data_IF_148261400221
#
_entry.id   IF_148261400221
#
_cell.length_a   1.000
_cell.length_b   1.000
_cell.length_c   1.000
_cell.angle_alpha   90.00
_cell.angle_beta   90.00
_cell.angle_gamma   90.00
#
_symmetry.space_group_name_H-M   'P 1'
#
loop_
_entity.id
_entity.type
_entity.pdbx_description
1 polymer ?
#
# COMPACT_ATOMS: atom_id res chain seq x y z
N UNK A 1 12.23 3.59 15.47
CA UNK A 1 12.54 2.30 14.47
C UNK A 1 11.87 3.10 13.25
N UNK A 2 12.14 3.51 12.37
CA UNK A 2 11.63 3.72 11.26
C UNK A 2 12.36 2.17 10.33
N UNK A 3 10.76 2.04 9.45
CA UNK A 3 11.09 0.90 7.91
C UNK A 3 11.78 1.93 6.79
N UNK A 4 12.27 1.42 6.09
CA UNK A 4 11.91 1.40 4.47
C UNK A 4 10.71 1.43 3.70
N UNK A 5 10.35 2.14 2.80
CA UNK A 5 9.33 2.53 2.22
C UNK A 5 9.52 2.00 0.98
N UNK A 6 9.45 1.59 0.09
CA UNK A 6 9.69 1.46 -1.85
C UNK A 6 8.04 1.03 -1.74
N UNK A 7 8.11 1.23 -3.45
CA UNK A 7 7.11 1.54 -4.26
C UNK A 7 6.99 0.68 -5.03
N UNK A 8 5.71 0.14 -5.85
CA UNK A 8 5.79 -0.25 -7.44
C UNK A 8 5.56 0.81 -8.24
N UNK A 9 5.87 0.10 -9.40
CA UNK A 9 5.29 1.27 -10.95
C UNK A 9 3.66 1.16 -11.24
N UNK A 10 2.96 0.57 -10.31
CA UNK A 10 1.37 0.52 -10.43
C UNK A 10 1.34 1.69 -9.02
N UNK A 11 2.13 1.57 -8.26
CA UNK A 11 1.71 3.12 -7.30
C UNK A 11 2.16 4.32 -7.68
N UNK A 12 3.40 4.05 -8.40
CA UNK A 12 4.04 4.98 -8.83
C UNK A 12 2.91 6.31 -9.87
N UNK A 13 2.24 5.23 -11.13
CA UNK A 13 1.53 5.58 -12.11
C UNK A 13 0.40 6.34 -11.42
N UNK A 14 -0.44 5.27 -10.53
CA UNK A 14 -1.23 6.04 -9.77
C UNK A 14 -0.77 7.45 -9.25
N UNK A 15 0.41 7.29 -8.02
CA UNK A 15 0.51 8.59 -7.87
C UNK A 15 0.99 9.89 -8.30
N UNK A 16 1.25 9.96 -9.61
CA UNK A 16 1.66 11.01 -10.53
C UNK A 16 0.26 11.29 -11.13
N UNK A 17 -1.12 10.30 -11.12
CA UNK A 17 -1.88 11.02 -11.35
C UNK A 17 -2.80 11.81 -10.16
N UNK A 18 -2.26 11.88 -8.75
CA UNK A 18 -2.85 12.70 -7.79
C UNK A 18 -2.47 14.08 -8.40
N UNK A 19 -3.45 15.21 -7.45
CA UNK A 19 -3.26 16.28 -7.28
C UNK A 19 -2.31 16.23 -5.96
N UNK A 20 -1.85 17.72 -6.37
CA UNK A 20 -0.69 18.09 -4.77
C UNK A 20 -1.15 17.93 -3.74
N UNK A 21 -2.61 18.30 -3.08
CA UNK A 21 -3.50 18.44 -2.16
C UNK A 21 -3.74 16.63 -1.80
N UNK A 22 -4.09 15.77 -2.48
CA UNK A 22 -4.05 14.57 -2.30
C UNK A 22 -2.90 13.92 -2.11
N UNK A 23 -1.78 14.24 -2.93
CA UNK A 23 -0.14 13.84 -2.13
C UNK A 23 0.02 13.93 -1.10
N UNK A 24 -0.13 15.20 -0.66
CA UNK A 24 0.22 15.49 0.41
C UNK A 24 -0.85 14.87 1.39
N UNK A 25 -2.04 14.78 1.16
CA UNK A 25 -3.01 13.88 2.16
C UNK A 25 -2.24 12.15 2.47
N UNK A 26 -1.92 11.70 1.54
CA UNK A 26 -1.62 10.34 1.18
C UNK A 26 -0.23 10.21 1.65
N UNK A 27 1.01 11.15 1.52
CA UNK A 27 2.16 11.40 2.24
C UNK A 27 1.93 11.40 3.87
N UNK A 28 1.12 12.14 4.32
CA UNK A 28 1.40 11.98 5.37
C UNK A 28 1.17 10.62 6.45
N UNK A 29 0.30 9.69 5.41
CA UNK A 29 -0.05 8.91 5.73
C UNK A 29 1.09 7.48 5.68
N UNK A 30 1.44 7.62 4.63
CA UNK A 30 2.91 7.12 4.57
C UNK A 30 4.03 7.06 5.33
N UNK A 31 4.16 8.63 5.55
CA UNK A 31 5.28 9.09 7.06
C UNK A 31 4.94 8.47 8.22
N UNK A 32 3.61 8.02 8.71
CA UNK A 32 2.87 7.64 9.70
C UNK A 32 3.57 6.11 9.70
N UNK A 33 3.94 5.79 8.23
CA UNK A 33 4.00 4.24 8.08
C UNK A 33 5.18 3.93 8.37
N UNK A 34 6.30 4.97 7.65
CA UNK A 34 7.44 4.55 7.77
C UNK A 34 8.31 4.88 9.44
N UNK A 35 7.53 5.86 10.58
CA UNK A 35 7.61 5.99 11.69
C UNK A 35 7.77 4.99 12.37
N UNK A 36 5.91 4.54 12.19
CA UNK A 36 5.49 3.51 13.06
C UNK A 36 5.51 1.93 12.69
N UNK A 37 5.50 1.77 11.48
CA UNK A 37 6.14 0.41 11.30
C UNK A 37 4.69 -0.79 11.57
N UNK A 38 5.49 -1.78 11.58
CA UNK A 38 4.33 -2.57 11.80
C UNK A 38 3.55 -2.63 13.30
N UNK A 39 4.02 -1.25 14.11
CA UNK A 39 3.24 -0.54 15.07
C UNK A 39 2.13 0.24 14.63
N UNK A 40 2.12 0.34 13.38
CA UNK A 40 1.05 1.02 12.98
C UNK A 40 -0.69 0.54 12.96
N UNK A 41 -1.57 1.27 13.62
CA UNK A 41 -2.58 0.71 13.74
C UNK A 41 -4.12 1.32 13.45
N UNK A 42 -4.89 0.82 13.44
CA UNK A 42 -6.07 1.16 13.21
C UNK A 42 -6.08 2.57 14.10
N UNK A 43 -7.30 3.61 13.60
CA UNK A 43 -7.71 3.95 11.90
C UNK A 43 -7.11 3.94 10.92
N UNK A 44 -5.66 4.05 10.83
CA UNK A 44 -4.47 4.35 9.76
C UNK A 44 -3.77 3.41 9.28
N UNK A 45 -4.15 2.45 9.74
CA UNK A 45 -4.12 0.86 8.26
C UNK A 45 -5.08 0.13 9.29
N UNK A 46 -5.66 -1.31 8.72
CA UNK A 46 -6.15 -2.61 8.86
C UNK A 46 -5.54 -3.43 7.68
N UNK A 47 -5.64 -4.80 7.98
CA UNK A 47 -6.30 -6.12 7.20
C UNK A 47 -6.39 -6.01 6.56
N UNK A 48 -6.41 -6.72 5.50
CA UNK A 48 -6.88 -7.01 4.08
C UNK A 48 -8.02 -8.36 4.10
N UNK A 49 -9.24 -8.40 4.33
CA UNK A 49 -9.51 -9.66 3.65
C UNK A 49 -9.70 -10.12 2.19
N UNK A 50 -9.13 -10.99 2.03
CA UNK A 50 -9.47 -12.24 0.25
C UNK A 50 -8.10 -12.10 -0.16
N UNK A 51 -7.07 -11.47 0.19
CA UNK A 51 -5.90 -12.12 -0.39
C UNK A 51 -5.18 -13.22 0.30
N UNK A 52 -4.43 -13.52 -1.21
CA UNK A 52 -3.84 -14.54 -0.59
C UNK A 52 -2.40 -14.41 0.33
N UNK A 53 -2.30 -13.49 0.44
CA UNK A 53 -1.25 -12.93 1.51
C UNK A 53 -1.67 -12.55 2.75
N UNK A 54 -1.65 -13.45 3.61
CA UNK A 54 -2.30 -13.03 4.91
C UNK A 54 -2.03 -11.84 5.62
N UNK A 55 -0.54 -11.10 5.38
CA UNK A 55 -0.35 -10.12 5.65
C UNK A 55 -0.33 -8.86 4.85
N UNK A 56 -0.92 -8.96 4.03
CA UNK A 56 -1.54 -7.43 3.06
C UNK A 56 -2.50 -6.63 3.95
N UNK A 57 -1.71 -5.25 3.85
CA UNK A 57 -2.52 -4.25 4.52
C UNK A 57 -2.96 -3.24 4.03
N UNK A 58 -3.67 -2.17 4.56
CA UNK A 58 -4.09 -1.08 3.46
C UNK A 58 -4.03 0.17 4.20
N UNK A 59 -3.53 1.04 3.92
CA UNK A 59 -3.69 2.59 4.42
C UNK A 59 -4.43 3.25 4.25
N UNK A 60 -5.25 3.88 5.14
CA UNK A 60 -6.66 4.34 5.22
C UNK A 60 -7.18 5.69 4.72
N UNK A 61 -6.08 6.42 4.28
CA UNK A 61 -6.47 7.84 4.02
C UNK A 61 -7.91 8.54 3.70
N UNK A 62 -7.91 9.43 4.43
CA UNK A 62 -8.76 10.67 4.40
C UNK A 62 -8.38 11.64 3.56
N UNK A 63 -9.32 12.05 2.28
CA UNK A 63 -8.42 13.61 2.13
C UNK A 63 -10.24 13.88 1.79
N UNK A 64 -10.36 15.35 2.14
CA UNK A 64 -11.72 16.04 2.17
C UNK A 64 -13.40 15.04 1.80
N UNK A 65 -13.21 14.23 2.64
CA UNK A 65 -13.93 13.14 2.75
C UNK A 65 -14.48 12.02 1.58
N UNK A 66 -13.06 11.67 0.94
CA UNK A 66 -12.97 10.87 -0.09
C UNK A 66 -11.83 9.62 0.86
N UNK A 67 -12.14 8.12 1.02
CA UNK A 67 -11.58 7.68 1.35
C UNK A 67 -10.88 6.73 0.15
N UNK A 68 -8.99 7.08 0.41
CA UNK A 68 -8.18 6.52 -0.38
C UNK A 68 -7.52 5.94 0.08
N UNK A 69 -7.33 4.32 -0.25
CA UNK A 69 -6.58 2.86 -0.17
C UNK A 69 -5.27 3.16 -0.57
N UNK A 70 -4.23 2.83 0.25
CA UNK A 70 -2.87 2.13 -0.23
C UNK A 70 -2.63 0.99 -0.06
N UNK A 71 -2.79 0.02 -0.97
CA UNK A 71 -2.02 -1.34 -0.76
C UNK A 71 -0.83 -1.85 -0.27
N UNK A 72 -0.15 -2.50 0.66
CA UNK A 72 0.98 -2.44 1.08
C UNK A 72 1.07 -3.54 1.62
N UNK A 73 2.58 -4.19 1.51
CA UNK A 73 2.79 -5.55 2.41
C UNK A 73 4.28 -5.31 3.32
N UNK A 74 4.55 -5.92 4.11
CA UNK A 74 6.37 -5.92 4.08
C UNK A 74 6.68 -7.05 3.77
N UNK A 75 7.34 -6.51 3.19
CA UNK A 75 8.85 -8.12 2.40
C UNK A 75 9.55 -8.71 3.60
N UNK A 76 10.41 -9.96 2.47
CA UNK A 76 11.40 -10.69 3.98
C UNK A 76 12.82 -9.58 4.17
N UNK A 77 12.86 -8.58 3.66
CA UNK A 77 13.46 -7.85 4.33
C UNK A 77 13.10 -6.61 5.31
N UNK A 78 11.81 -7.05 5.73
CA UNK A 78 10.83 -5.89 6.64
C UNK A 78 10.86 -4.56 5.75
N UNK A 79 10.96 -4.12 4.69
CA UNK A 79 10.63 -2.69 3.86
C UNK A 79 9.02 -2.93 3.45
N UNK A 80 8.52 -1.97 4.02
CA UNK A 80 6.98 -1.78 3.39
C UNK A 80 6.96 -1.73 1.48
N UNK A 81 6.78 -2.59 0.99
CA UNK A 81 6.36 -2.20 -0.26
C UNK A 81 4.96 -1.59 -0.75
N UNK A 82 4.57 -0.30 -0.84
CA UNK A 82 3.61 0.31 -1.24
C UNK A 82 2.83 -0.25 -2.84
N UNK A 83 2.35 -1.36 -2.99
CA UNK A 83 1.76 -1.94 -4.07
C UNK A 83 0.81 -1.29 -5.17
N UNK A 84 0.03 -0.71 -4.58
CA UNK A 84 -1.22 0.26 -5.49
C UNK A 84 -1.94 1.14 -4.69
N UNK A 85 -2.60 2.05 -5.20
CA UNK A 85 -3.62 2.72 -4.69
C UNK A 85 -4.92 3.18 -5.26
N UNK A 86 -5.78 3.83 -4.55
CA UNK A 86 -7.06 4.46 -5.12
C UNK A 86 -7.88 4.84 -4.11
N UNK A 87 -8.80 5.86 -4.81
CA UNK A 87 -10.09 5.91 -4.26
C UNK A 87 -11.12 5.18 -4.41
N UNK A 88 -11.51 4.97 -3.36
CA UNK A 88 -12.67 3.82 -3.08
C UNK A 88 -14.61 4.27 -3.35
N UNK A 89 -14.02 5.81 -3.60
CA UNK A 89 -15.28 6.22 -3.77
C UNK A 89 -16.30 5.80 -4.30
N UNK A 90 -17.49 4.97 -4.17
CA UNK A 90 -18.89 5.15 -4.90
C UNK A 90 -18.80 3.34 -5.48
N UNK A 91 -16.86 3.03 -5.08
CA UNK A 91 -16.95 1.54 -5.81
C UNK A 91 -16.96 0.46 -4.25
N UNK A 92 -18.11 -0.16 -4.70
CA UNK A 92 -18.57 -1.36 -4.02
C UNK A 92 -17.15 -2.38 -4.12
N UNK A 93 -17.08 -2.46 -5.19
CA UNK A 93 -16.27 -4.42 -5.89
C UNK A 93 -14.71 -3.41 -5.64
N UNK A 94 -14.21 -2.58 -5.01
CA UNK A 94 -13.22 -1.94 -5.19
C UNK A 94 -12.35 -2.84 -4.44
N UNK A 95 -12.42 -4.03 -3.11
CA UNK A 95 -11.66 -4.90 -3.00
C UNK A 95 -11.15 -5.99 -3.73
N UNK A 96 -12.47 -6.12 -4.73
CA UNK A 96 -12.61 -7.23 -5.77
C UNK A 96 -11.83 -6.74 -6.77
N UNK A 97 -11.57 -5.99 -7.21
CA UNK A 97 -10.48 -5.39 -8.22
C UNK A 97 -9.10 -5.24 -8.00
N UNK A 98 -8.92 -4.83 -6.46
CA UNK A 98 -7.65 -4.28 -6.25
C UNK A 98 -6.65 -4.80 -5.26
N UNK A 99 -7.61 -5.75 -4.82
CA UNK A 99 -6.46 -6.66 -4.01
C UNK A 99 -6.34 -8.06 -5.09
N UNK A 100 -6.71 -8.58 -6.03
CA UNK A 100 -6.00 -9.64 -6.77
C UNK A 100 -5.39 -8.50 -7.57
N UNK A 101 -5.39 -7.76 -7.57
CA UNK A 101 -3.94 -6.58 -8.28
C UNK A 101 -2.75 -6.65 -6.99
N UNK A 102 -2.63 -6.16 -6.06
CA UNK A 102 -1.72 -5.92 -4.96
C UNK A 102 -1.27 -7.03 -4.54
N UNK A 103 -2.10 -8.77 -4.77
CA UNK A 103 -1.64 -9.59 -4.73
C UNK A 103 -0.28 -9.71 -5.52
N UNK A 104 -0.83 -10.06 -7.30
CA UNK A 104 0.06 -10.23 -8.21
C UNK A 104 1.30 -9.06 -8.16
N UNK A 105 1.05 -7.87 -7.78
CA UNK A 105 2.11 -6.79 -7.58
C UNK A 105 3.57 -7.54 -6.74
N UNK A 106 2.82 -8.13 -5.47
CA UNK A 106 3.33 -8.48 -4.19
C UNK A 106 4.08 -9.78 -4.67
N UNK A 107 3.76 -10.83 -5.41
CA UNK A 107 4.37 -12.06 -5.91
C UNK A 107 5.13 -11.57 -7.31
N UNK A 108 5.11 -10.70 -7.77
CA UNK A 108 6.06 -10.34 -8.56
C UNK A 108 7.08 -9.50 -8.04
N UNK A 109 7.24 -8.74 -7.33
CA UNK A 109 8.38 -7.81 -6.05
C UNK A 109 9.05 -9.34 -5.46
N UNK A 110 8.40 -10.20 -5.05
CA UNK A 110 8.53 -11.44 -4.13
C UNK A 110 10.29 -11.79 -5.24
N UNK A 111 9.35 -12.28 -6.36
CA UNK A 111 9.95 -12.90 -7.60
C UNK A 111 11.12 -11.94 -8.11
N UNK A 112 11.04 -10.77 -7.89
CA UNK A 112 12.41 -9.80 -8.07
C UNK A 112 13.54 -9.84 -7.45
N UNK A 113 13.33 -9.89 -6.02
CA UNK A 113 14.08 -10.35 -4.98
C UNK A 113 15.01 -11.92 -4.81
N UNK A 114 14.29 -12.56 -5.21
CA UNK A 114 14.98 -13.97 -5.54
C UNK A 114 16.22 -14.10 -6.50
N UNK A 115 15.02 -12.95 -7.37
CA UNK A 115 16.56 -13.10 -9.27
C UNK A 115 17.83 -12.37 -9.09
N UNK A 116 17.48 -11.27 -7.64
CA UNK A 116 18.35 -10.11 -7.17
C UNK A 116 19.68 -10.88 -6.23
N UNK A 117 18.98 -11.68 -5.87
CA UNK A 117 19.75 -12.38 -4.20
C UNK A 117 19.17 -11.73 -3.13
N UNK A 118 18.69 -10.80 -3.07
CA UNK A 118 17.96 -10.13 -1.57
C UNK A 118 17.01 -10.63 -0.77
N UNK A 119 16.84 -12.12 -1.40
CA UNK A 119 16.25 -13.08 -0.20
C UNK A 119 16.67 -14.08 0.17
#
# INVERSE_FOLDING_TARGET
MSCEVEYTSDFEDWWNGLTAEEQVSVDAYVQLLEQQCAQLRYPYCSGINGSRHSHMRELRVQHQGEPYRVLYAFDPRRVAILLTGGCKSGDGRWYDKFVPLADRLYDEHIDSLKREGEM
#
